data_IF_452222924725
#
_entry.id   IF_452222924725
#
_cell.length_a   1.000
_cell.length_b   1.000
_cell.length_c   1.000
_cell.angle_alpha   90.00
_cell.angle_beta   90.00
_cell.angle_gamma   90.00
#
_symmetry.space_group_name_H-M   'P 1'
#
loop_
_entity.id
_entity.type
_entity.pdbx_description
1 polymer ?
#
# COMPACT_ATOMS: atom_id res chain seq x y z
N UNK A 1 -5.58 -16.46 8.37
CA UNK A 1 -5.86 -17.92 8.81
C UNK A 1 -3.80 -18.09 8.00
N UNK A 2 -3.85 -19.07 8.47
CA UNK A 2 -2.51 -19.70 8.38
C UNK A 2 -1.81 -20.21 6.84
N UNK A 3 -0.71 -19.40 6.44
CA UNK A 3 -0.03 -19.01 4.72
C UNK A 3 1.05 -20.61 5.01
N UNK A 4 1.35 -21.42 5.11
CA UNK A 4 2.65 -22.16 5.04
C UNK A 4 3.42 -21.91 4.11
N UNK A 5 5.13 -21.62 4.96
CA UNK A 5 6.05 -21.65 4.15
C UNK A 5 6.91 -23.03 4.58
N UNK A 6 7.80 -23.25 3.47
CA UNK A 6 8.23 -24.78 3.40
C UNK A 6 9.34 -25.23 1.81
N UNK A 7 10.32 -25.64 2.37
CA UNK A 7 11.27 -25.92 1.29
C UNK A 7 11.09 -26.96 0.22
N UNK A 8 11.59 -26.56 -0.69
CA UNK A 8 11.40 -26.97 -2.33
C UNK A 8 11.85 -28.68 -1.99
N UNK A 9 10.91 -29.69 -2.29
CA UNK A 9 11.11 -31.13 -2.53
C UNK A 9 11.08 -31.61 -3.62
N UNK A 10 12.11 -32.38 -4.30
CA UNK A 10 12.06 -33.45 -5.40
C UNK A 10 11.23 -34.62 -5.36
N UNK A 11 10.19 -34.76 -5.96
CA UNK A 11 9.09 -36.12 -5.97
C UNK A 11 9.60 -36.93 -7.18
N UNK A 12 11.38 -37.09 -7.38
CA UNK A 12 11.14 -37.60 -8.33
C UNK A 12 11.09 -39.51 -8.12
N UNK A 13 10.99 -39.69 -7.09
CA UNK A 13 10.83 -41.36 -6.94
C UNK A 13 9.57 -41.60 -5.53
N UNK A 14 8.11 -41.00 -5.72
CA UNK A 14 7.32 -41.40 -5.13
C UNK A 14 6.43 -42.45 -5.41
N UNK A 15 5.93 -43.96 -4.75
CA UNK A 15 5.33 -44.50 -5.13
C UNK A 15 3.92 -45.13 -4.53
N UNK A 16 3.57 -44.33 -3.40
CA UNK A 16 2.60 -44.68 -2.39
C UNK A 16 1.68 -43.10 -2.76
N UNK A 17 -0.13 -43.66 -2.25
CA UNK A 17 -1.16 -42.47 -2.86
C UNK A 17 -0.78 -41.11 -1.48
N UNK A 18 -0.88 -40.14 -2.19
CA UNK A 18 -0.94 -38.91 -1.35
C UNK A 18 -1.81 -39.00 0.10
N UNK A 19 -1.30 -38.22 1.30
CA UNK A 19 -2.49 -37.80 2.09
C UNK A 19 -3.27 -37.10 1.69
N UNK A 20 -4.54 -37.25 2.06
CA UNK A 20 -5.70 -36.51 1.86
C UNK A 20 -5.99 -35.09 2.11
N UNK A 21 -4.82 -34.78 3.38
CA UNK A 21 -5.07 -33.66 3.61
C UNK A 21 -3.56 -32.38 3.31
N UNK A 22 -3.12 -33.12 2.63
CA UNK A 22 -1.45 -32.11 2.16
C UNK A 22 -1.81 -31.70 0.44
N UNK A 23 -2.18 -30.31 0.61
CA UNK A 23 -2.74 -29.84 -0.77
C UNK A 23 -1.16 -28.39 -1.03
N UNK A 24 -0.11 -29.35 -2.35
CA UNK A 24 0.15 -28.80 -2.25
C UNK A 24 0.08 -29.03 -4.41
N UNK A 25 -0.06 -27.67 -5.19
CA UNK A 25 -0.34 -27.99 -6.51
C UNK A 25 -0.70 -26.91 -7.27
N UNK A 26 0.82 -26.59 -7.88
CA UNK A 26 1.04 -24.56 -8.58
C UNK A 26 0.33 -24.93 -9.79
N UNK A 27 -0.17 -24.03 -10.80
CA UNK A 27 0.95 -24.05 -11.99
C UNK A 27 0.11 -22.28 -12.17
N UNK A 28 1.02 -21.26 -12.90
CA UNK A 28 0.74 -20.32 -13.62
C UNK A 28 0.68 -20.06 -15.07
N UNK A 29 0.34 -19.19 -15.88
CA UNK A 29 0.22 -18.90 -17.15
C UNK A 29 0.51 -17.42 -17.46
N UNK A 30 1.46 -16.76 -17.57
CA UNK A 30 2.05 -15.49 -18.28
C UNK A 30 2.69 -15.32 -19.11
N UNK A 31 2.85 -14.52 -20.00
CA UNK A 31 3.75 -14.65 -21.50
C UNK A 31 4.65 -13.46 -21.61
N UNK A 32 4.81 -12.22 -20.26
CA UNK A 32 5.64 -11.43 -20.34
C UNK A 32 5.93 -10.36 -21.25
N UNK A 33 4.41 -10.16 -22.09
CA UNK A 33 4.43 -9.14 -23.35
C UNK A 33 3.04 -8.21 -22.76
N UNK A 34 3.50 -6.69 -23.25
CA UNK A 34 2.59 -5.30 -22.87
C UNK A 34 1.47 -5.60 -23.42
N UNK A 35 1.01 -6.59 -24.72
CA UNK A 35 -0.42 -6.63 -25.30
C UNK A 35 -0.90 -8.24 -24.86
N UNK A 36 -1.62 -8.31 -24.39
CA UNK A 36 -2.07 -9.42 -24.14
C UNK A 36 -2.44 -10.33 -25.62
N UNK A 37 -1.93 -11.02 -26.05
CA UNK A 37 -2.00 -12.25 -26.75
C UNK A 37 -1.12 -13.52 -26.59
N UNK A 38 -1.88 -13.98 -26.00
CA UNK A 38 -1.65 -15.75 -25.57
C UNK A 38 -2.35 -16.07 -27.01
N UNK A 39 -1.55 -16.66 -28.57
CA UNK A 39 -2.09 -17.20 -28.93
C UNK A 39 -2.07 -18.73 -28.23
N UNK A 40 -2.63 -19.05 -27.18
CA UNK A 40 -2.78 -20.24 -27.32
C UNK A 40 -4.35 -20.62 -26.99
N UNK A 41 -4.55 -22.10 -28.07
CA UNK A 41 -6.35 -22.53 -27.85
C UNK A 41 -6.18 -23.24 -26.37
N UNK A 42 -6.14 -22.91 -25.11
CA UNK A 42 -6.88 -23.16 -23.98
C UNK A 42 -8.20 -23.93 -24.33
N UNK A 43 -7.98 -25.29 -25.13
CA UNK A 43 -9.30 -25.92 -25.58
C UNK A 43 -9.43 -26.27 -24.52
N UNK A 44 -10.32 -25.95 -23.11
CA UNK A 44 -11.41 -26.07 -22.18
C UNK A 44 -10.90 -27.02 -20.90
N UNK A 45 -11.11 -26.54 -20.02
CA UNK A 45 -10.51 -27.28 -18.60
C UNK A 45 -11.97 -26.86 -18.31
N UNK A 46 -12.21 -28.42 -17.15
CA UNK A 46 -13.75 -28.62 -16.62
C UNK A 46 -13.22 -28.49 -15.26
N UNK A 47 -13.30 -27.32 -14.38
CA UNK A 47 -13.39 -27.07 -13.04
C UNK A 47 -13.99 -27.65 -11.85
N UNK A 48 -13.74 -28.27 -11.20
CA UNK A 48 -14.25 -28.99 -10.16
C UNK A 48 -15.35 -27.96 -8.93
N UNK A 49 -15.92 -28.45 -7.70
CA UNK A 49 -16.69 -27.47 -7.04
C UNK A 49 -15.78 -26.84 -6.44
N UNK A 50 -14.57 -26.71 -5.54
CA UNK A 50 -13.89 -26.34 -4.76
C UNK A 50 -12.57 -25.40 -5.84
N UNK A 51 -12.76 -24.94 -6.88
CA UNK A 51 -11.60 -24.74 -8.19
C UNK A 51 -12.11 -23.45 -8.03
N UNK A 52 -11.02 -22.46 -7.39
CA UNK A 52 -10.36 -20.87 -7.34
C UNK A 52 -10.45 -20.57 -8.71
N UNK A 53 -10.45 -19.48 -9.45
CA UNK A 53 -9.99 -19.10 -10.56
C UNK A 53 -8.78 -17.41 -9.84
N UNK A 54 -7.56 -17.86 -9.94
CA UNK A 54 -7.46 -16.76 -9.31
C UNK A 54 -6.54 -15.38 -10.99
N UNK A 55 -7.11 -14.68 -10.64
CA UNK A 55 -7.04 -13.01 -11.84
C UNK A 55 -5.43 -12.93 -11.47
N UNK A 56 -4.15 -12.84 -12.01
CA UNK A 56 -3.02 -12.38 -11.85
C UNK A 56 -3.07 -11.38 -12.81
N UNK A 57 -2.90 -9.62 -12.68
CA UNK A 57 -2.79 -9.15 -13.48
C UNK A 57 -1.24 -8.69 -13.47
N UNK A 58 -0.54 -8.16 -14.48
CA UNK A 58 0.60 -6.95 -14.30
C UNK A 58 0.29 -6.02 -13.19
N UNK A 59 1.33 -5.67 -12.42
CA UNK A 59 1.00 -4.68 -11.48
C UNK A 59 0.83 -3.37 -12.40
N UNK A 60 -0.35 -2.89 -11.48
CA UNK A 60 -1.09 -1.42 -12.47
C UNK A 60 -2.18 -1.59 -13.29
N UNK A 61 -2.41 -3.06 -13.65
CA UNK A 61 -3.48 -3.04 -14.45
C UNK A 61 -5.14 -2.94 -13.80
N UNK A 62 -5.60 -1.83 -14.74
CA UNK A 62 -7.20 -1.30 -15.15
C UNK A 62 -7.44 -2.16 -15.69
N UNK A 63 -9.06 -2.48 -15.62
CA UNK A 63 -9.57 -3.16 -16.65
C UNK A 63 -10.63 -4.55 -16.21
N UNK A 64 -11.17 -4.86 -17.14
CA UNK A 64 -11.83 -6.42 -16.79
C UNK A 64 -10.95 -7.86 -17.38
N UNK A 65 -11.35 -9.02 -16.69
CA UNK A 65 -10.54 -10.09 -17.46
C UNK A 65 -11.99 -10.67 -16.85
N UNK A 66 -11.95 -11.94 -18.15
CA UNK A 66 -13.49 -12.74 -18.03
C UNK A 66 -13.25 -14.01 -18.74
N UNK A 67 -13.91 -15.01 -17.83
CA UNK A 67 -13.82 -16.40 -18.21
C UNK A 67 -15.23 -16.71 -18.62
N UNK A 68 -15.71 -17.26 -19.83
CA UNK A 68 -16.23 -17.83 -20.40
C UNK A 68 -16.70 -19.26 -19.92
N UNK A 69 -18.32 -20.09 -19.88
CA UNK A 69 -17.96 -21.22 -19.49
C UNK A 69 -19.47 -21.61 -19.68
N UNK A 70 -19.56 -23.37 -20.30
CA UNK A 70 -20.77 -23.99 -20.34
C UNK A 70 -20.98 -24.70 -19.52
N UNK A 71 -22.57 -25.33 -19.59
CA UNK A 71 -22.75 -26.33 -18.71
C UNK A 71 -22.45 -27.57 -19.67
N UNK A 72 -22.12 -29.04 -18.77
CA UNK A 72 -21.84 -30.19 -19.24
C UNK A 72 -22.24 -31.03 -18.60
N UNK A 73 -22.75 -32.20 -19.71
CA UNK A 73 -23.37 -32.90 -18.63
C UNK A 73 -22.74 -34.54 -18.82
N UNK A 74 -21.43 -34.56 -19.18
CA UNK A 74 -20.94 -35.95 -18.91
C UNK A 74 -21.11 -37.17 -20.62
N UNK A 75 -21.91 -36.25 -21.43
CA UNK A 75 -22.49 -37.64 -21.62
C UNK A 75 -21.11 -37.78 -23.23
N UNK A 76 -20.17 -37.10 -23.25
CA UNK A 76 -19.26 -37.31 -23.94
C UNK A 76 -18.36 -38.69 -23.78
N UNK A 77 -18.40 -38.94 -22.43
CA UNK A 77 -17.60 -39.73 -21.82
C UNK A 77 -16.13 -39.63 -21.17
N UNK A 78 -16.39 -38.12 -21.79
CA UNK A 78 -14.97 -37.35 -20.65
C UNK A 78 -15.08 -37.25 -19.50
N UNK A 79 -13.82 -37.52 -18.84
CA UNK A 79 -13.57 -37.64 -17.14
C UNK A 79 -13.68 -36.35 -17.01
N UNK A 80 -13.71 -35.88 -15.94
CA UNK A 80 -13.94 -34.42 -15.32
C UNK A 80 -12.35 -34.21 -15.14
N UNK A 81 -12.11 -33.03 -15.11
CA UNK A 81 -10.56 -32.84 -15.13
C UNK A 81 -9.53 -32.72 -16.48
N UNK A 82 -10.19 -33.38 -17.16
CA UNK A 82 -9.38 -34.10 -18.77
C UNK A 82 -9.18 -32.26 -19.29
N UNK A 83 -7.94 -31.42 -19.24
CA UNK A 83 -7.73 -30.72 -20.33
C UNK A 83 -7.92 -30.84 -21.75
N UNK A 84 -8.26 -30.00 -22.63
CA UNK A 84 -8.12 -29.90 -24.18
C UNK A 84 -9.22 -30.74 -24.80
N UNK A 85 -10.59 -30.16 -23.83
CA UNK A 85 -12.08 -30.76 -24.46
C UNK A 85 -12.24 -29.83 -25.63
N UNK A 86 -13.13 -30.47 -26.06
CA UNK A 86 -13.90 -29.53 -27.13
C UNK A 86 -15.16 -29.27 -27.23
N UNK A 87 -15.43 -27.84 -26.69
CA UNK A 87 -16.95 -27.39 -26.75
C UNK A 87 -17.17 -26.43 -27.88
N UNK A 88 -16.38 -26.59 -29.06
CA UNK A 88 -17.45 -25.46 -30.39
C UNK A 88 -18.33 -26.27 -30.54
N UNK A 89 -18.54 -27.57 -30.39
CA UNK A 89 -19.51 -28.24 -30.90
C UNK A 89 -20.71 -28.42 -29.69
N UNK A 90 -21.69 -27.44 -29.68
CA UNK A 90 -22.74 -27.14 -28.37
C UNK A 90 -24.18 -27.66 -28.75
N UNK A 91 -25.05 -27.60 -28.35
CA UNK A 91 -26.62 -27.91 -28.15
C UNK A 91 -27.15 -29.25 -28.47
N UNK A 92 -28.48 -29.65 -29.07
CA UNK A 92 -28.77 -30.50 -29.21
C UNK A 92 -28.56 -31.66 -28.61
N UNK A 93 -27.94 -32.79 -29.09
CA UNK A 93 -27.03 -33.79 -28.54
C UNK A 93 -25.61 -33.94 -28.17
N UNK A 94 -25.52 -32.77 -28.22
CA UNK A 94 -23.91 -32.96 -27.79
C UNK A 94 -23.80 -32.30 -26.36
N UNK A 95 -22.78 -32.87 -25.69
CA UNK A 95 -22.86 -32.81 -23.93
C UNK A 95 -22.67 -31.16 -23.44
N UNK A 96 -22.04 -30.49 -24.11
CA UNK A 96 -22.48 -29.14 -23.92
C UNK A 96 -23.40 -27.94 -24.11
N UNK A 97 -24.04 -27.17 -23.12
CA UNK A 97 -25.29 -26.03 -23.29
C UNK A 97 -24.87 -25.30 -24.38
N UNK A 98 -25.91 -25.11 -25.75
CA UNK A 98 -25.57 -23.88 -26.35
C UNK A 98 -25.66 -22.51 -25.96
N UNK A 99 -26.02 -22.56 -24.58
CA UNK A 99 -25.93 -21.13 -23.49
C UNK A 99 -24.21 -21.22 -23.12
N UNK A 100 -23.97 -20.01 -22.68
CA UNK A 100 -22.61 -19.37 -22.02
C UNK A 100 -22.65 -19.07 -21.11
N UNK A 101 -22.65 -18.44 -19.90
CA UNK A 101 -22.29 -17.96 -18.89
C UNK A 101 -20.95 -17.41 -18.35
N UNK A 102 -20.34 -16.18 -18.32
CA UNK A 102 -19.49 -15.85 -17.84
C UNK A 102 -19.28 -15.41 -16.32
N UNK A 103 -17.95 -15.41 -16.19
CA UNK A 103 -17.42 -14.55 -14.83
C UNK A 103 -16.55 -13.83 -15.31
N UNK A 104 -16.57 -12.20 -14.42
CA UNK A 104 -15.69 -11.11 -15.20
C UNK A 104 -15.65 -11.03 -13.64
N UNK A 105 -13.93 -10.23 -13.95
CA UNK A 105 -13.47 -9.52 -12.70
C UNK A 105 -12.78 -8.20 -13.22
N UNK A 106 -13.42 -7.22 -12.35
CA UNK A 106 -13.30 -5.70 -12.84
C UNK A 106 -12.02 -5.15 -11.64
N UNK A 107 -10.98 -5.07 -12.06
CA UNK A 107 -9.75 -3.83 -11.59
C UNK A 107 -10.20 -2.72 -12.03
N UNK A 108 -10.58 -2.08 -10.92
CA UNK A 108 -10.31 -0.82 -10.92
C UNK A 108 -9.01 -0.20 -10.78
N UNK A 109 -8.79 1.13 -10.90
CA UNK A 109 -7.57 1.61 -10.78
C UNK A 109 -8.03 2.24 -8.90
N UNK A 110 -6.63 2.21 -8.64
CA UNK A 110 -7.11 3.00 -7.17
C UNK A 110 -6.36 4.39 -7.49
N UNK A 111 -7.95 5.04 -6.87
CA UNK A 111 -7.29 6.76 -7.05
C UNK A 111 -7.40 7.47 -5.76
N UNK A 112 -6.62 8.14 -5.15
CA UNK A 112 -5.98 7.76 -3.51
C UNK A 112 -7.26 9.40 -3.19
N UNK A 113 -7.69 9.50 -3.11
CA UNK A 113 -8.46 10.79 -2.09
C UNK A 113 -7.34 11.15 -1.05
N UNK A 114 -8.01 12.91 -0.14
CA UNK A 114 -7.11 13.10 0.62
C UNK A 114 -7.66 13.28 1.66
N UNK A 115 -7.47 12.68 2.99
CA UNK A 115 -8.06 12.73 4.27
C UNK A 115 -7.28 14.32 4.87
N UNK A 116 -8.11 15.13 4.71
CA UNK A 116 -7.95 16.76 5.47
C UNK A 116 -8.40 17.31 7.30
N UNK A 117 -7.47 17.93 8.02
CA UNK A 117 -8.16 18.35 9.02
C UNK A 117 -7.67 19.38 8.97
N UNK A 118 -8.42 20.91 9.74
CA UNK A 118 -8.19 22.11 10.06
C UNK A 118 -7.90 22.03 11.45
N UNK A 119 -6.48 21.62 11.70
CA UNK A 119 -6.09 22.02 12.72
C UNK A 119 -6.39 23.55 13.98
N UNK A 120 -7.21 24.84 13.25
CA UNK A 120 -7.94 25.58 13.99
C UNK A 120 -9.25 25.59 14.54
N UNK A 121 -9.92 24.80 13.49
CA UNK A 121 -11.29 24.68 13.42
C UNK A 121 -11.79 23.22 14.11
N UNK A 122 -11.26 22.48 14.17
CA UNK A 122 -11.53 20.84 13.98
C UNK A 122 -11.65 20.24 13.16
N UNK A 123 -12.17 20.72 11.90
CA UNK A 123 -13.20 20.47 10.95
C UNK A 123 -12.43 19.21 10.22
N UNK A 124 -12.77 18.07 10.06
CA UNK A 124 -11.68 16.70 9.50
C UNK A 124 -13.15 16.55 8.45
N UNK A 125 -12.54 16.11 6.86
CA UNK A 125 -13.29 15.54 6.01
C UNK A 125 -12.61 15.08 5.25
N UNK A 126 -12.84 14.83 3.85
CA UNK A 126 -11.98 14.34 2.37
C UNK A 126 -12.36 14.98 1.56
N UNK A 127 -11.04 15.23 0.88
CA UNK A 127 -11.38 15.65 -0.91
C UNK A 127 -11.57 14.40 -1.61
N UNK A 128 -12.46 13.97 -2.33
CA UNK A 128 -13.01 13.22 -3.12
C UNK A 128 -12.20 13.96 -4.47
N UNK A 129 -11.10 12.66 -4.85
CA UNK A 129 -10.57 13.05 -5.65
C UNK A 129 -11.35 12.16 -7.60
N UNK A 130 -10.88 12.29 -8.55
CA UNK A 130 -10.94 12.17 -9.95
C UNK A 130 -9.72 12.42 -10.61
N UNK A 131 -8.70 11.19 -10.11
CA UNK A 131 -6.96 11.50 -10.42
C UNK A 131 -6.47 13.02 -9.83
N UNK A 132 -5.85 13.35 -10.34
CA UNK A 132 -5.27 14.74 -9.62
C UNK A 132 -6.35 15.97 -9.64
N UNK A 133 -7.46 15.55 -9.95
CA UNK A 133 -8.17 16.85 -9.89
C UNK A 133 -9.18 16.40 -8.66
N UNK A 134 -9.90 17.63 -8.00
CA UNK A 134 -10.92 17.76 -7.18
C UNK A 134 -12.09 17.40 -7.87
N UNK A 135 -12.93 16.58 -7.29
CA UNK A 135 -14.14 16.07 -7.23
C UNK A 135 -15.45 16.75 -6.67
N UNK A 136 -14.96 16.31 -5.19
CA UNK A 136 -16.11 16.93 -3.97
C UNK A 136 -15.58 17.00 -2.76
N UNK A 137 -15.98 17.23 -1.97
CA UNK A 137 -15.34 17.85 -0.43
C UNK A 137 -16.89 17.00 0.60
N UNK A 138 -16.79 16.13 1.18
CA UNK A 138 -17.08 14.86 2.17
C UNK A 138 -16.84 15.63 3.64
N UNK A 139 -17.75 16.59 4.66
CA UNK A 139 -17.35 17.06 5.68
C UNK A 139 -17.66 15.81 6.23
N UNK A 140 -16.86 15.62 7.50
CA UNK A 140 -17.13 14.20 8.49
C UNK A 140 -17.75 15.04 9.97
N UNK A 141 -17.06 15.36 10.93
CA UNK A 141 -16.87 16.03 11.81
C UNK A 141 -16.28 17.70 12.13
N UNK A 142 -16.12 18.04 13.13
CA UNK A 142 -15.43 18.87 14.13
C UNK A 142 -14.63 18.28 15.20
N UNK A 143 -13.54 18.01 14.71
CA UNK A 143 -12.77 16.78 16.13
C UNK A 143 -11.56 18.28 17.17
N UNK A 144 -12.18 17.97 18.37
CA UNK A 144 -11.83 19.03 19.32
C UNK A 144 -9.81 19.11 18.65
N UNK A 145 -9.57 20.08 18.77
CA UNK A 145 -7.97 20.29 18.56
C UNK A 145 -6.46 19.53 19.40
N UNK A 146 -7.13 19.23 20.47
CA UNK A 146 -6.41 17.77 21.08
C UNK A 146 -6.01 16.85 20.43
N UNK A 147 -6.89 16.66 19.62
CA UNK A 147 -7.13 15.04 18.95
C UNK A 147 -6.24 15.40 17.17
N UNK A 148 -5.38 14.36 17.11
CA UNK A 148 -4.56 14.70 16.04
C UNK A 148 -4.83 13.47 15.41
N UNK A 149 -4.99 13.23 13.74
CA UNK A 149 -4.67 11.69 13.18
C UNK A 149 -2.89 11.66 13.00
N UNK A 150 -3.09 10.49 13.19
CA UNK A 150 -1.90 9.53 13.45
C UNK A 150 -1.30 8.33 12.09
N UNK A 151 -2.32 7.92 11.64
CA UNK A 151 -2.29 7.14 10.15
C UNK A 151 -3.78 6.86 9.85
N UNK A 152 -4.24 6.39 8.98
CA UNK A 152 -4.88 5.74 8.35
C UNK A 152 -4.19 4.26 7.69
N UNK A 153 -5.71 3.15 7.35
CA UNK A 153 -4.93 1.86 6.76
C UNK A 153 -6.43 0.74 7.21
N UNK A 154 -6.71 0.26 6.37
CA UNK A 154 -8.03 -1.14 6.95
C UNK A 154 -7.53 -1.72 8.03
N UNK A 155 -7.71 -1.67 9.35
CA UNK A 155 -7.71 -2.17 10.52
C UNK A 155 -8.43 -3.48 10.91
N UNK A 156 -10.03 -3.20 10.55
CA UNK A 156 -10.59 -4.58 10.33
C UNK A 156 -11.08 -5.75 9.29
N UNK A 157 -10.45 -5.00 8.49
CA UNK A 157 -10.54 -5.89 7.05
C UNK A 157 -12.04 -5.82 6.12
N UNK A 158 -12.64 -4.87 6.95
CA UNK A 158 -13.61 -4.69 5.85
C UNK A 158 -13.51 -3.79 4.81
N UNK A 159 -12.63 -3.97 4.05
CA UNK A 159 -11.93 -3.26 2.84
C UNK A 159 -12.00 -1.43 2.83
N UNK A 160 -12.79 -0.81 4.26
CA UNK A 160 -12.76 0.69 4.25
C UNK A 160 -11.46 1.24 4.88
N UNK A 161 -10.32 2.32 4.51
CA UNK A 161 -9.59 2.63 5.58
C UNK A 161 -10.03 3.10 6.59
N UNK A 162 -10.05 2.84 7.57
CA UNK A 162 -9.87 3.60 8.86
C UNK A 162 -8.70 4.57 9.28
N UNK A 163 -9.14 5.36 10.57
CA UNK A 163 -8.67 6.77 10.90
C UNK A 163 -7.43 6.79 11.93
N UNK A 164 -6.78 6.50 12.66
CA UNK A 164 -6.26 6.35 13.56
C UNK A 164 -5.84 7.80 13.76
N UNK A 165 -6.65 7.85 16.01
CA UNK A 165 -6.39 9.37 16.31
C UNK A 165 -5.61 9.53 17.90
N UNK A 166 -5.14 10.24 18.04
CA UNK A 166 -4.41 10.41 19.33
C UNK A 166 -4.41 11.64 20.01
N UNK A 167 -5.46 11.56 21.10
CA UNK A 167 -5.37 12.91 21.90
C UNK A 167 -4.40 12.96 22.61
N UNK A 168 -3.41 14.26 22.12
CA UNK A 168 -2.56 14.56 22.79
C UNK A 168 -2.28 15.47 24.44
N UNK A 169 -3.76 15.83 24.76
CA UNK A 169 -3.76 16.25 26.13
C UNK A 169 -4.14 15.05 26.83
N UNK A 170 -4.20 13.97 26.67
CA UNK A 170 -4.94 12.92 27.82
C UNK A 170 -3.68 11.88 27.21
N UNK A 171 -3.40 11.96 26.04
CA UNK A 171 -2.84 10.42 25.38
C UNK A 171 -3.69 9.21 24.84
N UNK A 172 -4.99 9.53 24.81
CA UNK A 172 -6.16 8.10 24.54
C UNK A 172 -5.76 8.02 23.09
N UNK A 173 -5.19 6.94 22.66
CA UNK A 173 -5.54 6.76 21.10
C UNK A 173 -6.77 5.41 21.19
N UNK A 174 -7.25 5.96 19.41
CA UNK A 174 -8.40 5.08 19.12
C UNK A 174 -8.83 5.35 17.53
N UNK A 175 -9.29 4.83 17.19
CA UNK A 175 -10.46 4.66 15.66
C UNK A 175 -11.16 5.00 15.72
N UNK A 176 -11.44 6.14 14.72
CA UNK A 176 -12.49 6.02 13.70
C UNK A 176 -12.39 5.03 13.00
N UNK A 177 -13.44 4.20 13.25
CA UNK A 177 -14.08 3.08 11.96
C UNK A 177 -14.60 3.62 11.04
N UNK A 178 -14.37 3.30 9.43
CA UNK A 178 -14.89 4.15 8.65
C UNK A 178 -15.77 3.46 7.72
N UNK A 179 -17.09 3.70 6.87
CA UNK A 179 -17.43 3.09 5.46
C UNK A 179 -17.20 3.47 4.62
N UNK A 180 -16.85 3.59 3.86
CA UNK A 180 -15.93 4.71 2.66
C UNK A 180 -15.68 6.31 3.50
N UNK A 181 -16.17 6.81 3.31
CA UNK A 181 -15.81 8.26 3.32
C UNK A 181 -16.79 8.98 4.46
N UNK A 182 -17.31 7.58 5.07
CA UNK A 182 -18.31 8.06 6.66
C UNK A 182 -18.09 7.38 7.79
N UNK A 183 -18.15 7.99 9.02
CA UNK A 183 -18.48 7.55 10.07
C UNK A 183 -18.99 6.66 10.41
N UNK A 184 -18.35 5.18 10.67
CA UNK A 184 -19.27 4.67 11.56
C UNK A 184 -19.35 4.44 12.65
N UNK A 185 -17.81 4.01 13.65
CA UNK A 185 -18.11 4.07 14.87
C UNK A 185 -16.91 4.82 15.89
N UNK A 186 -16.77 5.11 16.87
CA UNK A 186 -15.09 5.49 17.85
C UNK A 186 -14.83 3.80 18.79
N UNK A 187 -13.69 3.32 18.39
CA UNK A 187 -13.12 2.12 19.01
C UNK A 187 -12.12 2.93 19.64
N UNK A 188 -11.86 3.02 21.22
CA UNK A 188 -10.93 3.51 21.81
C UNK A 188 -10.21 2.43 22.26
N UNK A 189 -8.91 2.58 22.53
CA UNK A 189 -8.06 1.37 22.70
C UNK A 189 -6.87 1.65 24.26
N UNK A 190 -6.33 2.55 24.07
CA UNK A 190 -5.26 2.37 25.21
C UNK A 190 -5.36 4.23 25.54
N UNK A 191 -4.56 4.75 26.71
CA UNK A 191 -3.91 5.78 26.86
C UNK A 191 -2.38 5.55 26.52
N UNK A 192 -1.44 6.40 26.02
CA UNK A 192 -0.27 6.49 25.66
C UNK A 192 0.39 7.72 25.83
N UNK A 193 1.34 7.74 27.14
CA UNK A 193 1.87 9.13 27.73
C UNK A 193 2.68 10.12 26.39
N UNK A 194 2.97 10.79 26.76
CA UNK A 194 2.93 12.16 25.72
C UNK A 194 4.54 11.95 24.95
N UNK A 195 4.90 11.65 25.90
CA UNK A 195 6.61 10.78 25.30
C UNK A 195 6.97 9.89 24.33
N UNK A 196 5.44 9.51 23.49
CA UNK A 196 5.97 8.22 22.43
C UNK A 196 4.98 9.00 21.57
N UNK A 197 5.27 8.67 20.05
CA UNK A 197 5.14 9.38 18.38
C UNK A 197 4.43 8.18 18.09
N UNK A 198 3.62 8.28 17.40
CA UNK A 198 3.23 7.30 16.22
C UNK A 198 4.03 7.34 14.93
N UNK A 199 5.04 6.22 14.21
CA UNK A 199 6.14 6.82 13.56
C UNK A 199 5.45 5.87 12.00
N UNK A 200 4.43 4.85 12.20
CA UNK A 200 3.60 4.63 10.81
C UNK A 200 3.03 3.29 10.99
N UNK A 201 1.80 3.06 10.23
CA UNK A 201 0.77 1.55 10.05
C UNK A 201 1.06 0.85 9.35
N UNK A 202 1.02 -0.43 9.57
CA UNK A 202 1.68 -1.43 8.58
C UNK A 202 1.70 -3.10 9.25
N UNK A 203 1.28 -3.65 8.02
CA UNK A 203 1.51 -4.93 8.73
C UNK A 203 2.81 -5.60 8.63
N UNK A 204 3.51 -5.44 9.84
CA UNK A 204 5.19 -6.14 10.11
C UNK A 204 5.77 -7.17 10.64
N UNK A 205 4.07 -7.95 11.10
CA UNK A 205 4.25 -9.21 10.85
C UNK A 205 3.60 -10.38 10.38
N UNK A 206 3.17 -9.79 9.45
CA UNK A 206 2.54 -10.68 8.04
C UNK A 206 1.47 -11.58 8.34
N UNK A 207 0.62 -11.09 9.44
CA UNK A 207 -0.74 -12.12 9.98
C UNK A 207 -1.68 -11.17 9.37
N UNK A 208 -2.05 -10.28 8.12
CA UNK A 208 -2.25 -9.56 7.90
C UNK A 208 -3.76 -8.30 8.62
N UNK A 209 -3.47 -8.38 10.00
CA UNK A 209 -3.52 -7.14 10.62
C UNK A 209 -2.33 -5.78 10.57
N UNK A 210 -3.27 -4.91 10.54
CA UNK A 210 -2.19 -3.44 10.56
C UNK A 210 -1.65 -3.03 11.71
N UNK A 211 -0.54 -3.22 12.68
CA UNK A 211 0.30 -2.85 12.92
C UNK A 211 0.70 -1.41 13.15
N UNK A 212 1.04 -0.67 15.04
CA UNK A 212 1.56 0.65 14.94
C UNK A 212 2.83 0.54 15.43
N UNK A 213 3.32 1.40 14.55
CA UNK A 213 4.69 1.92 14.90
C UNK A 213 5.41 2.73 15.89
N UNK A 214 5.75 2.57 17.31
CA UNK A 214 6.05 3.34 18.58
C UNK A 214 7.13 4.04 18.22
N UNK A 215 7.55 5.19 18.65
CA UNK A 215 8.94 5.76 19.40
C UNK A 215 8.56 6.20 20.05
N UNK A 216 9.36 6.22 21.25
CA UNK A 216 9.08 7.29 22.48
C UNK A 216 10.33 8.66 22.17
N UNK A 217 10.28 9.75 21.96
CA UNK A 217 11.37 10.46 21.58
C UNK A 217 11.98 11.63 22.85
N UNK A 218 11.76 10.74 24.22
CA UNK A 218 12.37 10.83 25.51
C UNK A 218 13.37 10.31 25.86
N UNK A 219 13.74 8.72 25.60
CA UNK A 219 14.40 8.33 25.57
C UNK A 219 14.80 6.97 24.72
N UNK A 220 14.21 7.21 23.59
CA UNK A 220 14.59 6.32 22.26
C UNK A 220 14.07 5.49 22.21
N UNK A 221 13.20 4.51 22.78
CA UNK A 221 12.67 3.30 22.73
C UNK A 221 11.75 3.25 21.60
N UNK A 222 12.11 2.10 20.52
CA UNK A 222 11.46 1.93 19.45
C UNK A 222 10.44 0.42 19.36
N UNK A 223 9.32 0.43 19.29
CA UNK A 223 8.52 -1.04 19.64
C UNK A 223 7.29 -1.05 18.32
N UNK A 224 6.80 -1.74 18.62
CA UNK A 224 5.63 -2.18 17.78
C UNK A 224 4.17 -2.32 18.92
N UNK A 225 3.18 -1.57 18.53
CA UNK A 225 1.67 -2.06 19.33
C UNK A 225 1.27 -3.49 18.10
N UNK A 226 1.49 -4.78 18.65
CA UNK A 226 0.94 -5.72 17.86
C UNK A 226 -0.55 -5.58 17.75
N UNK A 227 -1.29 -5.41 16.77
CA UNK A 227 -2.96 -5.80 16.62
C UNK A 227 -3.54 -6.93 16.40
N UNK A 228 -4.83 -6.82 16.71
CA UNK A 228 -5.69 -7.63 16.18
C UNK A 228 -6.87 -7.18 15.87
N UNK A 229 -7.36 -7.08 14.78
CA UNK A 229 -8.16 -6.08 14.06
C UNK A 229 -7.93 -4.62 14.32
N UNK A 230 -8.82 -3.68 14.85
CA UNK A 230 -8.97 -2.67 16.00
C UNK A 230 -8.72 -2.97 17.56
N UNK A 231 -7.87 -4.02 17.92
CA UNK A 231 -7.92 -4.17 19.26
C UNK A 231 -5.96 -4.19 19.57
N UNK A 232 -5.76 -3.48 20.74
CA UNK A 232 -3.93 -3.72 20.81
C UNK A 232 -4.14 -5.11 21.54
N UNK A 233 -3.01 -6.03 20.69
CA UNK A 233 -3.26 -7.74 21.24
C UNK A 233 -1.48 -7.76 22.47
N UNK A 234 -0.47 -6.83 21.92
CA UNK A 234 0.90 -6.82 22.69
C UNK A 234 1.67 -5.69 22.60
N UNK A 235 2.83 -6.01 23.11
CA UNK A 235 4.39 -4.69 22.93
C UNK A 235 5.18 -5.54 22.46
N UNK A 236 5.86 -5.45 21.34
CA UNK A 236 6.81 -5.76 20.59
C UNK A 236 8.04 -4.43 21.04
N UNK A 237 8.60 -4.37 22.13
CA UNK A 237 10.38 -3.80 21.96
C UNK A 237 11.28 -3.86 21.31
N UNK A 238 11.82 -3.24 20.21
CA UNK A 238 12.71 -3.44 19.59
C UNK A 238 14.34 -2.69 20.21
N UNK A 239 14.06 -1.80 20.09
CA UNK A 239 15.54 -1.38 20.58
C UNK A 239 15.58 0.20 21.64
N UNK A 240 16.55 1.00 21.53
CA UNK A 240 16.57 2.32 22.58
C UNK A 240 17.11 3.03 20.84
N UNK A 241 16.75 4.48 20.18
CA UNK A 241 17.73 4.47 19.53
C UNK A 241 17.85 6.06 19.75
N UNK A 242 18.82 7.26 19.81
CA UNK A 242 19.32 8.15 20.16
C UNK A 242 18.06 9.51 19.64
N UNK A 243 18.11 10.23 19.99
CA UNK A 243 16.96 11.32 19.56
C UNK A 243 17.53 12.01 18.26
N UNK A 244 18.81 11.98 17.92
CA UNK A 244 19.77 12.39 16.90
C UNK A 244 18.54 11.61 15.29
N UNK A 245 18.36 10.37 15.85
CA UNK A 245 17.84 9.56 14.87
C UNK A 245 16.65 9.86 14.65
N UNK A 246 15.81 10.02 13.29
CA UNK A 246 14.20 9.85 12.90
C UNK A 246 13.75 8.70 12.04
N UNK A 247 12.78 8.23 12.27
CA UNK A 247 12.66 7.20 11.51
C UNK A 247 11.32 8.24 10.13
N UNK A 248 12.17 8.06 9.11
CA UNK A 248 11.86 8.55 7.98
C UNK A 248 10.60 8.49 7.47
N UNK A 249 10.10 7.09 6.94
CA UNK A 249 9.63 6.18 6.44
C UNK A 249 9.41 4.82 6.96
N UNK A 250 8.73 3.56 6.19
CA UNK A 250 9.00 2.24 6.59
C UNK A 250 8.24 2.09 5.11
N UNK A 251 8.87 0.71 4.78
CA UNK A 251 8.59 0.21 3.17
C UNK A 251 9.68 -1.16 3.17
N UNK A 252 9.72 -2.25 2.24
CA UNK A 252 10.52 -3.03 1.91
C UNK A 252 11.71 -2.55 1.17
N UNK A 253 12.66 -2.33 2.01
CA UNK A 253 14.36 -1.68 1.19
C UNK A 253 14.97 -3.15 0.64
N UNK A 254 14.45 -4.25 1.16
CA UNK A 254 15.60 -5.16 0.45
C UNK A 254 14.78 -6.38 -0.23
N UNK A 255 13.77 -6.29 -0.31
CA UNK A 255 12.54 -7.03 -1.36
C UNK A 255 12.52 -8.60 -0.71
N UNK A 256 12.50 -8.63 1.02
CA UNK A 256 11.85 -9.58 1.53
C UNK A 256 10.60 -9.72 1.82
N UNK A 257 9.71 -8.95 1.34
CA UNK A 257 8.52 -8.98 1.98
C UNK A 257 7.99 -8.21 2.83
N UNK A 258 9.16 -7.88 3.84
CA UNK A 258 9.00 -7.29 5.14
C UNK A 258 8.97 -6.00 5.06
N UNK A 259 8.12 -4.92 6.24
CA UNK A 259 8.77 -3.81 6.17
C UNK A 259 9.46 -3.33 7.26
N UNK A 260 10.47 -2.75 6.38
CA UNK A 260 11.72 -1.99 6.97
C UNK A 260 11.45 -0.95 7.48
N UNK A 261 12.14 -0.28 8.31
CA UNK A 261 12.46 1.06 8.74
C UNK A 261 13.29 2.12 8.37
N UNK A 262 12.91 3.04 7.58
CA UNK A 262 14.25 4.09 7.04
C UNK A 262 14.56 4.69 7.84
N UNK A 263 16.09 5.36 8.38
CA UNK A 263 16.29 6.07 9.43
C UNK A 263 17.32 7.00 8.90
N UNK A 264 17.07 7.76 9.84
CA UNK A 264 17.34 9.66 9.22
C UNK A 264 18.25 9.73 10.62
N UNK A 265 19.66 10.49 10.36
CA UNK A 265 20.48 11.43 11.62
C UNK A 265 20.35 12.63 11.79
N UNK A 266 19.67 13.49 12.20
CA UNK A 266 19.46 15.05 12.01
C UNK A 266 20.54 15.80 11.99
N UNK A 267 21.85 14.85 13.27
CA UNK A 267 22.80 15.55 12.88
C UNK A 267 23.38 15.20 12.65
N UNK A 268 24.12 14.63 11.96
CA UNK A 268 25.59 13.75 10.97
C UNK A 268 25.25 13.85 9.80
N UNK A 269 24.10 13.83 9.72
CA UNK A 269 23.57 13.40 7.99
C UNK A 269 23.31 12.46 7.46
N UNK A 270 23.51 10.87 8.41
CA UNK A 270 23.55 9.39 8.04
C UNK A 270 22.32 9.04 7.85
N UNK A 271 21.61 8.41 6.60
CA UNK A 271 20.88 7.41 5.87
C UNK A 271 20.80 5.99 6.08
N UNK A 272 20.55 5.15 6.85
CA UNK A 272 20.05 3.70 6.64
C UNK A 272 18.67 3.36 6.91
N UNK A 273 18.53 1.89 6.73
CA UNK A 273 17.50 1.22 7.26
C UNK A 273 17.81 -0.05 7.88
N UNK A 274 16.51 -0.41 8.73
CA UNK A 274 16.70 -1.62 9.83
C UNK A 274 16.18 -2.77 8.65
N UNK A 275 16.89 -3.58 8.52
CA UNK A 275 15.93 -4.77 7.87
C UNK A 275 15.48 -4.99 9.11
N UNK A 276 13.99 -5.71 8.78
CA UNK A 276 13.01 -6.00 9.83
C UNK A 276 12.80 -7.42 9.53
N UNK A 277 11.98 -8.42 10.50
CA UNK A 277 10.96 -9.50 10.03
C UNK A 277 10.69 -10.09 11.38
N UNK A 278 9.58 -9.84 10.78
CA UNK A 278 8.46 -9.94 12.04
C UNK A 278 8.27 -9.25 13.75
N UNK A 279 8.36 -8.26 12.96
CA UNK A 279 8.58 -6.86 14.43
C UNK A 279 9.83 -6.80 14.60
N UNK A 280 10.72 -7.75 15.05
CA UNK A 280 12.21 -7.86 15.11
C UNK A 280 13.50 -7.13 13.99
N UNK A 281 14.42 -6.33 14.88
CA UNK A 281 15.30 -5.74 14.06
C UNK A 281 16.18 -6.81 13.96
N UNK A 282 16.73 -6.87 12.80
CA UNK A 282 17.71 -7.69 12.14
C UNK A 282 18.96 -7.28 11.66
N UNK A 283 19.20 -6.00 11.11
CA UNK A 283 20.24 -5.40 10.69
C UNK A 283 20.13 -4.45 10.10
N UNK A 284 21.30 -3.40 10.34
CA UNK A 284 21.20 -2.18 9.48
C UNK A 284 22.28 -2.14 8.72
N UNK A 285 21.29 -1.42 7.43
CA UNK A 285 22.23 -0.89 6.27
C UNK A 285 22.14 0.16 6.21
N UNK A 286 23.66 0.78 6.11
CA UNK A 286 24.16 1.98 6.13
C UNK A 286 23.83 2.21 4.44
N UNK A 287 23.44 3.09 4.36
CA UNK A 287 23.13 3.68 2.49
C UNK A 287 23.90 4.98 2.21
N UNK A 288 23.94 5.96 2.83
CA UNK A 288 24.72 7.28 2.61
C UNK A 288 24.51 8.31 3.50
N UNK A 289 25.47 9.25 3.66
CA UNK A 289 25.25 11.01 3.89
C UNK A 289 24.75 11.68 3.65
N UNK A 290 23.62 12.68 3.94
CA UNK A 290 23.23 13.71 3.13
C UNK A 290 23.03 14.99 4.81
N UNK A 291 23.30 16.12 3.69
CA UNK A 291 23.20 17.45 4.60
C UNK A 291 21.91 17.44 5.51
N UNK A 292 21.98 17.73 6.42
CA UNK A 292 21.07 18.33 7.32
C UNK A 292 19.51 19.07 7.00
N UNK A 293 20.18 19.73 5.86
CA UNK A 293 19.30 20.70 5.29
C UNK A 293 18.00 19.63 4.29
N UNK A 294 18.30 18.40 3.56
CA UNK A 294 17.46 17.53 3.18
C UNK A 294 16.94 17.02 3.87
N UNK A 295 15.58 16.88 3.28
CA UNK A 295 14.18 16.00 3.67
C UNK A 295 14.03 14.49 3.11
N UNK A 296 13.60 13.67 3.55
CA UNK A 296 13.01 12.61 2.48
C UNK A 296 11.94 12.87 2.34
N UNK A 297 11.24 13.34 1.24
CA UNK A 297 10.25 13.44 1.04
C UNK A 297 8.91 12.18 1.18
N UNK A 298 9.36 11.21 0.00
CA UNK A 298 8.45 10.30 0.38
C UNK A 298 9.63 9.03 0.00
N UNK A 299 8.78 7.85 -0.56
CA UNK A 299 9.67 6.32 -0.79
C UNK A 299 9.02 5.39 -1.63
N UNK A 300 9.59 4.87 -2.41
CA UNK A 300 8.39 4.15 -3.85
C UNK A 300 9.78 4.01 -4.96
N UNK A 301 9.34 3.15 -5.84
CA UNK A 301 9.74 2.44 -7.14
C UNK A 301 9.59 3.78 -8.02
N UNK A 302 10.50 4.77 -8.01
CA UNK A 302 9.82 6.06 -9.17
C UNK A 302 10.38 5.34 -10.90
N UNK A 303 11.63 4.63 -10.72
CA UNK A 303 11.51 4.18 -12.06
C UNK A 303 11.09 2.82 -12.62
N UNK A 304 10.97 2.33 -11.44
CA UNK A 304 9.88 1.01 -12.11
C UNK A 304 10.99 -0.40 -12.08
N UNK A 305 11.87 -0.39 -11.53
CA UNK A 305 12.99 -1.54 -11.48
C UNK A 305 12.65 -2.22 -10.55
N UNK A 306 11.49 -1.92 -9.23
CA UNK A 306 11.21 -2.72 -8.13
C UNK A 306 11.74 -2.84 -7.03
N UNK A 307 12.83 -1.59 -6.86
CA UNK A 307 13.50 -1.37 -5.85
C UNK A 307 12.55 -0.06 -5.01
N UNK A 308 12.42 0.23 -3.71
CA UNK A 308 12.48 1.84 -3.35
C UNK A 308 13.47 2.50 -3.65
N UNK A 309 13.00 3.90 -3.84
CA UNK A 309 13.51 4.79 -4.59
C UNK A 309 13.74 5.77 -2.88
N UNK A 310 14.42 6.73 -3.04
CA UNK A 310 13.89 7.66 -1.78
C UNK A 310 14.08 9.35 -2.67
N UNK A 311 13.13 9.60 -2.12
CA UNK A 311 12.83 11.01 -2.60
C UNK A 311 13.39 12.24 -1.80
N UNK A 312 13.80 13.44 -2.42
CA UNK A 312 14.41 14.03 -1.66
C UNK A 312 14.34 15.68 -2.06
N UNK A 313 13.98 16.26 -0.79
CA UNK A 313 13.74 18.03 -0.89
C UNK A 313 14.72 18.29 -0.09
N UNK A 314 15.14 19.57 -0.78
CA UNK A 314 16.43 20.78 0.21
C UNK A 314 15.34 21.85 0.56
N UNK A 315 15.37 22.31 2.03
CA UNK A 315 14.40 23.17 2.77
C UNK A 315 15.17 24.39 2.53
N UNK A 316 16.09 24.35 2.04
CA UNK A 316 17.39 25.62 1.83
C UNK A 316 16.77 26.31 0.09
N UNK A 317 17.58 25.34 -0.72
CA UNK A 317 17.79 25.76 -1.94
C UNK A 317 16.03 25.66 -2.57
N UNK A 318 15.72 25.14 -2.43
CA UNK A 318 14.62 24.14 -3.05
C UNK A 318 14.50 23.52 -3.91
N UNK A 319 15.77 22.64 -3.88
CA UNK A 319 16.32 21.47 -5.18
C UNK A 319 15.22 20.55 -4.65
N UNK A 320 15.04 19.77 -5.61
CA UNK A 320 13.66 18.06 -5.45
C UNK A 320 15.06 17.15 -6.16
N UNK A 321 15.22 15.72 -5.32
CA UNK A 321 15.70 14.66 -6.79
C UNK A 321 15.79 13.61 -5.84
N UNK A 322 15.98 12.35 -6.52
CA UNK A 322 15.68 11.09 -5.90
C UNK A 322 16.97 10.76 -5.64
N UNK A 323 17.55 9.85 -5.10
CA UNK A 323 18.06 8.83 -4.69
C UNK A 323 17.82 7.50 -5.43
N UNK A 324 18.30 7.08 -6.75
CA UNK A 324 17.77 5.83 -6.96
C UNK A 324 18.90 4.68 -6.53
N UNK A 325 17.83 3.66 -6.29
CA UNK A 325 18.78 2.29 -5.18
C UNK A 325 18.36 1.31 -6.24
N UNK A 326 19.53 0.17 -5.91
CA UNK A 326 19.52 -0.77 -6.76
C UNK A 326 19.30 -2.17 -4.93
N UNK A 327 18.24 -2.43 -4.94
CA UNK A 327 18.20 -3.23 -3.98
C UNK A 327 18.40 -2.51 -2.98
N UNK A 328 19.19 -2.91 -1.94
CA UNK A 328 19.91 -2.11 -0.70
C UNK A 328 20.85 -1.00 -0.85
N UNK A 329 21.12 -1.18 -2.05
CA UNK A 329 22.47 0.04 -1.74
C UNK A 329 21.90 1.56 -3.15
N UNK A 330 22.81 2.26 -2.56
CA UNK A 330 22.63 3.55 -3.26
C UNK A 330 23.22 3.62 -4.75
N UNK A 331 22.47 4.02 -5.57
CA UNK A 331 23.20 3.89 -7.41
C UNK A 331 23.55 5.23 -7.98
N UNK A 332 22.09 6.15 -7.51
CA UNK A 332 22.76 7.36 -8.28
C UNK A 332 21.61 8.79 -7.69
N UNK A 333 22.25 10.10 -7.74
CA UNK A 333 21.32 11.03 -7.80
C UNK A 333 20.44 11.33 -8.65
N UNK A 334 19.43 11.11 -8.91
CA UNK A 334 18.86 11.91 -9.92
C UNK A 334 18.03 13.01 -9.79
N UNK A 335 18.45 14.15 -10.14
CA UNK A 335 17.93 15.67 -10.32
C UNK A 335 16.55 15.58 -10.91
N UNK A 336 15.20 16.43 -10.12
CA UNK A 336 14.33 16.99 -10.98
C UNK A 336 13.82 18.48 -10.85
N UNK A 337 13.08 19.03 -11.00
CA UNK A 337 12.69 20.49 -10.98
C UNK A 337 13.04 20.95 -8.90
N UNK A 338 13.17 22.10 -9.31
CA UNK A 338 13.02 23.02 -8.06
C UNK A 338 11.46 23.45 -7.42
N UNK A 339 11.36 23.29 -6.16
CA UNK A 339 10.36 24.06 -5.38
C UNK A 339 10.53 24.87 -4.38
N UNK A 340 9.40 26.28 -4.36
CA UNK A 340 10.25 26.79 -3.24
C UNK A 340 10.15 26.35 -2.15
N UNK A 341 10.45 26.63 -0.72
CA UNK A 341 11.09 25.52 1.02
C UNK A 341 9.80 25.90 1.45
N UNK A 342 8.60 26.70 0.94
CA UNK A 342 7.69 26.46 1.85
C UNK A 342 6.65 25.43 1.04
N UNK A 343 7.10 24.52 0.38
CA UNK A 343 6.35 23.34 -0.13
C UNK A 343 6.91 22.08 1.03
N UNK A 344 5.93 21.25 0.57
CA UNK A 344 6.34 20.07 1.19
C UNK A 344 5.35 18.80 0.70
N UNK A 345 5.91 17.90 0.78
CA UNK A 345 5.79 16.72 0.33
C UNK A 345 4.40 16.01 1.43
N UNK A 346 3.27 16.07 0.77
CA UNK A 346 1.81 15.39 1.45
C UNK A 346 1.72 14.28 0.57
N UNK A 347 2.16 13.67 0.00
CA UNK A 347 2.27 11.87 -0.19
C UNK A 347 2.56 11.90 -1.98
N UNK A 348 3.27 10.37 -1.99
CA UNK A 348 3.48 9.82 -3.06
C UNK A 348 2.71 8.77 -3.32
N UNK A 349 2.28 8.54 -4.62
CA UNK A 349 1.65 7.74 -4.84
C UNK A 349 1.06 7.90 -6.79
N UNK A 350 0.66 6.82 -7.48
CA UNK A 350 0.08 7.23 -8.68
C UNK A 350 -1.18 7.44 -8.42
N UNK A 351 -1.42 9.61 -8.28
CA UNK A 351 -2.58 9.83 -8.49
C UNK A 351 -3.29 9.60 -9.59
N UNK A 352 -3.07 9.43 -10.64
CA UNK A 352 -3.75 9.90 -11.90
C UNK A 352 -3.89 8.19 -12.45
N UNK A 353 -3.44 7.19 -12.45
CA UNK A 353 -3.72 5.94 -13.01
C UNK A 353 -2.72 5.85 -13.74
N UNK A 354 -1.54 6.49 -14.55
CA UNK A 354 -0.59 5.91 -15.56
C UNK A 354 0.26 4.97 -15.21
N UNK A 355 0.48 4.33 -14.08
CA UNK A 355 0.97 3.30 -13.44
C UNK A 355 2.68 3.67 -12.81
N UNK A 356 2.68 5.15 -12.79
CA UNK A 356 3.81 6.42 -12.37
C UNK A 356 3.64 6.59 -11.04
N UNK A 357 4.94 6.95 -10.11
CA UNK A 357 4.35 7.32 -8.55
C UNK A 357 4.51 9.15 -9.49
N UNK A 358 3.57 9.85 -8.68
CA UNK A 358 3.66 11.07 -8.56
C UNK A 358 3.27 11.80 -7.13
N UNK A 359 3.80 13.33 -7.23
CA UNK A 359 4.21 13.91 -5.82
C UNK A 359 3.08 14.62 -5.37
N UNK A 360 2.41 15.07 -4.62
CA UNK A 360 1.28 15.71 -3.48
C UNK A 360 2.58 16.51 -2.58
N UNK A 361 1.75 17.79 -3.03
CA UNK A 361 2.40 19.19 -2.49
C UNK A 361 1.52 20.08 -1.86
N UNK A 362 2.01 20.41 -0.67
CA UNK A 362 1.12 21.63 0.28
C UNK A 362 2.12 22.60 0.25
N UNK A 363 1.90 24.12 0.08
CA UNK A 363 2.42 25.04 0.36
C UNK A 363 2.28 25.34 1.95
N UNK A 364 2.43 25.59 2.84
CA UNK A 364 2.46 25.87 3.92
C UNK A 364 2.19 27.11 4.91
N UNK A 365 2.95 28.12 3.48
CA UNK A 365 2.98 29.64 3.88
C UNK A 365 1.19 30.23 3.13
N UNK A 366 1.12 29.58 2.30
CA UNK A 366 -0.91 30.06 1.21
C UNK A 366 -1.70 28.96 1.29
N UNK A 367 -1.40 27.90 1.72
CA UNK A 367 -2.11 26.48 1.54
C UNK A 367 -1.98 26.39 0.28
N UNK A 368 -1.70 26.86 -0.90
CA UNK A 368 -1.71 26.30 -2.25
C UNK A 368 -1.46 25.12 -2.24
N UNK A 369 -2.07 24.13 -2.70
CA UNK A 369 -1.79 22.69 -3.36
C UNK A 369 -1.96 22.00 -4.68
N UNK A 370 -1.24 21.09 -4.58
CA UNK A 370 -0.94 20.48 -5.93
C UNK A 370 -0.23 19.28 -6.55
N UNK A 371 -0.14 18.70 -7.19
CA UNK A 371 0.42 17.34 -7.74
C UNK A 371 1.54 18.01 -8.82
N UNK A 372 2.86 17.63 -8.40
CA UNK A 372 3.50 16.98 -9.90
C UNK A 372 3.34 15.47 -10.48
N UNK A 373 2.92 15.61 -11.67
CA UNK A 373 2.91 14.90 -12.10
C UNK A 373 4.40 14.54 -12.77
N UNK A 374 4.47 12.87 -12.77
CA UNK A 374 6.06 13.13 -12.87
C UNK A 374 5.84 11.93 -13.70
N UNK A 375 6.60 11.62 -14.55
CA UNK A 375 7.37 10.86 -15.68
C UNK A 375 8.24 9.78 -15.20
N UNK A 376 8.73 9.09 -14.29
CA UNK A 376 9.15 8.32 -13.34
C UNK A 376 9.70 9.41 -12.66
N UNK A 377 11.47 9.30 -12.37
CA UNK A 377 12.16 10.15 -11.53
C UNK A 377 12.54 11.94 -12.46
N UNK A 378 11.50 11.36 -13.48
CA UNK A 378 11.34 13.41 -14.06
C UNK A 378 10.01 14.30 -14.03
N UNK A 379 10.17 15.09 -13.48
CA UNK A 379 9.23 16.02 -13.42
C UNK A 379 8.45 16.29 -14.57
N UNK A 380 7.07 16.12 -15.20
CA UNK A 380 6.08 15.97 -16.22
C UNK A 380 5.54 17.77 -16.26
N UNK A 381 5.11 17.75 -15.13
CA UNK A 381 3.69 18.94 -15.05
C UNK A 381 3.58 19.06 -13.96
N UNK A 382 3.29 20.58 -13.59
CA UNK A 382 2.19 20.84 -12.15
C UNK A 382 1.08 21.12 -12.56
N UNK A 383 -0.26 20.38 -11.50
CA UNK A 383 -1.24 20.41 -11.45
C UNK A 383 -1.52 21.06 -10.39
N UNK A 384 -2.39 22.30 -10.27
CA UNK A 384 -2.81 22.99 -9.22
C UNK A 384 -4.22 22.53 -8.98
N UNK A 385 -4.47 23.03 -7.73
CA UNK A 385 -5.55 21.97 -7.43
C UNK A 385 -6.47 23.55 -6.88
N UNK A 386 -5.95 23.37 -5.53
CA UNK A 386 -6.70 24.62 -4.80
C UNK A 386 -5.54 24.91 -3.69
N UNK A 387 -6.30 26.54 -3.35
CA UNK A 387 -5.87 27.19 -2.04
C UNK A 387 -6.37 26.82 -0.98
N UNK A 388 -6.05 26.75 0.29
CA UNK A 388 -7.14 26.36 1.26
C UNK A 388 -6.39 27.30 2.43
N UNK A 389 -7.36 27.12 3.48
CA UNK A 389 -6.94 28.40 4.57
C UNK A 389 -5.41 27.56 5.53
N UNK A 390 -4.94 28.63 5.84
CA UNK A 390 -3.76 27.90 6.55
C UNK A 390 -3.97 27.13 8.29
N UNK A 391 -5.13 27.00 8.28
CA UNK A 391 -5.64 26.05 9.22
C UNK A 391 -5.42 24.68 8.89
N UNK A 392 -5.91 23.99 7.46
CA UNK A 392 -5.97 23.32 6.25
C UNK A 392 -4.47 22.12 6.13
N UNK A 393 -4.33 21.09 6.61
CA UNK A 393 -3.48 20.32 6.76
C UNK A 393 -4.03 18.76 5.86
N UNK A 394 -2.89 18.47 4.91
CA UNK A 394 -3.39 16.53 4.13
C UNK A 394 -3.05 16.11 5.40
N UNK A 395 -3.49 15.32 5.78
CA UNK A 395 -3.45 14.63 7.08
C UNK A 395 -2.93 12.80 6.70
N UNK A 396 -3.46 12.48 5.89
CA UNK A 396 -2.94 11.33 4.89
C UNK A 396 -3.72 11.38 3.45
N UNK A 397 -3.14 10.21 2.66
CA UNK A 397 -3.97 9.91 1.11
C UNK A 397 -4.02 8.74 1.10
N UNK A 398 -4.95 8.02 0.28
CA UNK A 398 -5.81 6.90 0.40
C UNK A 398 -6.82 6.56 -0.57
N UNK A 399 -7.34 5.29 -0.54
CA UNK A 399 -8.27 4.94 -1.53
C UNK A 399 -9.69 5.16 -0.12
N UNK A 400 -9.98 5.72 0.14
CA UNK A 400 -11.44 6.45 1.28
C UNK A 400 -12.73 5.80 0.66
N UNK A 401 -13.12 6.44 -0.84
CA UNK A 401 -14.00 5.95 -1.37
C UNK A 401 -14.65 4.84 -2.14
N UNK A 402 -13.39 4.19 -2.00
CA UNK A 402 -13.48 2.53 -2.48
C UNK A 402 -14.18 2.04 -3.70
N UNK A 403 -13.87 2.39 -4.81
CA UNK A 403 -14.26 2.35 -6.08
C UNK A 403 -13.88 1.06 -6.68
N UNK A 404 -13.29 0.04 -5.85
CA UNK A 404 -12.96 -1.07 -6.32
C UNK A 404 -13.56 -2.00 -5.26
N UNK A 405 -14.15 -3.29 -6.17
CA UNK A 405 -14.92 -4.47 -5.88
C UNK A 405 -14.29 -5.08 -4.48
N UNK A 406 -15.49 -5.49 -3.58
CA UNK A 406 -14.61 -6.42 -2.53
C UNK A 406 -13.84 -8.04 -2.68
#
# INVERSE_FOLDING_TARGET
MQILTGVLRDYKNWTSSPDPYENPNFIFLGDDSTSAQASFKLSQVVLRQETRVRFVPNANYTGSSEISFRAWDGTNGVTSGTSGVDTSLAGGTTAFSTATEAATIAITSIRPDLLWHNTNTGATGFWKMNGMSFDSYVNIFNVRPEWKIEGSGDFDRDGDLDILWRNRANGEVGFWKMNDMSFESYVPILNVSSGWQVEATGDFDRDGDLDILWRNSTHGEVGFWKMNDMSYQSYSFVSNVSSDWQIARTGDFDRDDDLDILWRNSSTGEVGFWKMNNMSYQSYVHISTVAPNWNIGGTGDFDGDGSLDILWNNTITGEVGFWKMNGMTYSSYVPTSNVDSNWQVKGVADFNSDGKLDILWQNGSDGATGFWKMNHMSFDSYVHIFYVDSGWQIEEVGDFDRLSPK
#
